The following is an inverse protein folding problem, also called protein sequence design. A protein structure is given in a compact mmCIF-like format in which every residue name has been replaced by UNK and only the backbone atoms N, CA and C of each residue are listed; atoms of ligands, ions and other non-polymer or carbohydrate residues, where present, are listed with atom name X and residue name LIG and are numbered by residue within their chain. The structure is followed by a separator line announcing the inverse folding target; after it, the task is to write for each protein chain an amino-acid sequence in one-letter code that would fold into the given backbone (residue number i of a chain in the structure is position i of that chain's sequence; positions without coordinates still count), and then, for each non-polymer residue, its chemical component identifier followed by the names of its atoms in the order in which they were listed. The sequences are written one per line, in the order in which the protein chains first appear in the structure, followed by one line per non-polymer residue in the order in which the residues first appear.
data_IF_208097990583
#
_entry.id   IF_208097990583
#
_cell.length_a   1.000
_cell.length_b   1.000
_cell.length_c   1.000
_cell.angle_alpha   90.00
_cell.angle_beta   90.00
_cell.angle_gamma   90.00
#
_symmetry.space_group_name_H-M   'P 1'
#
loop_
_entity.id
_entity.type
_entity.pdbx_description
1 polymer ?
#
# COMPACT_ATOMS: atom_id res chain seq x y z
N UNK A 1 50.70 2.58 -9.97
CA UNK A 1 49.90 2.85 -11.72
C UNK A 1 48.92 1.37 -11.53
N UNK A 2 47.78 1.78 -11.44
CA UNK A 2 46.62 0.98 -11.79
C UNK A 2 46.68 0.90 -12.96
N UNK A 3 46.36 -0.38 -13.74
CA UNK A 3 46.01 -0.85 -14.67
C UNK A 3 45.01 -0.52 -15.83
N UNK A 4 44.88 0.21 -16.38
CA UNK A 4 43.85 1.20 -16.87
C UNK A 4 42.45 0.38 -17.71
N UNK A 5 43.34 -0.53 -18.26
CA UNK A 5 42.53 -1.69 -18.79
C UNK A 5 42.41 -2.70 -18.32
N UNK A 6 42.47 -2.99 -17.23
CA UNK A 6 41.84 -3.85 -15.94
C UNK A 6 40.51 -3.21 -15.17
N UNK A 7 39.65 -3.38 -15.57
CA UNK A 7 38.24 -2.59 -14.56
C UNK A 7 37.91 -3.37 -13.14
N UNK A 8 39.29 -4.48 -13.03
CA UNK A 8 38.85 -5.03 -11.64
C UNK A 8 40.36 -4.66 -10.77
N UNK A 9 41.37 -3.68 -11.53
CA UNK A 9 42.64 -3.01 -10.95
C UNK A 9 42.73 -3.18 -9.65
N UNK A 10 43.22 -2.82 -8.15
CA UNK A 10 42.80 -2.96 -7.16
C UNK A 10 44.47 -1.71 -6.78
N UNK A 11 44.61 -1.50 -5.76
CA UNK A 11 45.71 -0.58 -5.48
C UNK A 11 46.84 -1.85 -5.10
N UNK A 12 47.66 -1.57 -4.95
CA UNK A 12 49.06 -2.70 -4.84
C UNK A 12 48.81 -3.01 -3.18
N UNK A 13 49.06 -4.24 -2.80
CA UNK A 13 48.63 -4.59 -1.20
C UNK A 13 49.81 -4.06 -0.60
N UNK A 14 49.63 -3.43 0.62
CA UNK A 14 50.32 -2.75 1.31
C UNK A 14 51.30 -1.97 0.74
N UNK A 15 50.55 -1.24 -0.32
CA UNK A 15 50.58 0.51 -0.87
C UNK A 15 49.77 1.72 0.12
N UNK A 16 50.75 2.52 0.18
CA UNK A 16 49.77 3.74 1.04
C UNK A 16 48.40 4.40 0.38
N UNK A 17 47.90 4.21 -0.52
CA UNK A 17 46.58 3.85 -1.08
C UNK A 17 45.91 2.84 -0.69
N UNK A 18 45.86 2.08 -0.65
CA UNK A 18 45.26 0.64 -0.13
C UNK A 18 45.19 0.49 1.00
N UNK A 19 46.22 0.96 2.09
CA UNK A 19 46.10 1.45 3.61
C UNK A 19 45.09 2.39 3.72
N UNK A 20 45.35 3.79 2.96
CA UNK A 20 44.32 4.61 3.09
C UNK A 20 43.09 3.76 2.92
N UNK A 21 42.40 3.28 2.05
CA UNK A 21 41.48 2.29 1.42
C UNK A 21 40.66 1.75 2.87
N UNK A 22 41.47 0.85 3.61
CA UNK A 22 41.12 0.14 4.34
C UNK A 22 41.01 1.14 5.91
N UNK A 23 41.69 2.05 6.37
CA UNK A 23 41.53 3.29 6.95
C UNK A 23 39.92 3.63 6.96
N UNK A 24 39.68 4.19 5.51
CA UNK A 24 37.85 4.76 5.35
C UNK A 24 37.10 3.69 5.30
N UNK A 25 37.77 2.46 5.04
CA UNK A 25 36.69 1.55 5.23
C UNK A 25 36.42 1.10 6.93
N UNK A 26 36.95 1.24 6.97
CA UNK A 26 37.13 0.62 8.52
C UNK A 26 36.19 1.75 9.82
N UNK A 27 36.42 3.12 9.05
CA UNK A 27 36.00 4.22 9.66
C UNK A 27 34.35 4.36 8.93
N UNK A 28 34.41 3.78 7.57
CA UNK A 28 32.89 3.36 7.63
C UNK A 28 31.95 2.55 7.66
N UNK A 29 33.04 1.65 8.32
CA UNK A 29 32.00 -0.09 8.79
C UNK A 29 31.34 0.25 10.02
N UNK A 30 30.50 1.16 10.37
CA UNK A 30 29.63 1.35 11.43
C UNK A 30 28.99 0.10 12.05
N UNK A 31 29.51 -0.20 13.61
CA UNK A 31 28.87 -1.01 14.11
C UNK A 31 26.88 -0.79 14.26
N UNK A 32 26.20 -1.41 13.30
CA UNK A 32 24.92 -1.26 12.98
C UNK A 32 24.30 -1.82 14.14
N UNK A 33 23.55 -0.91 15.19
CA UNK A 33 22.76 -1.73 16.23
C UNK A 33 22.28 -2.30 15.82
N UNK A 34 22.30 -3.84 16.12
CA UNK A 34 20.73 -5.08 15.80
C UNK A 34 19.69 -4.37 16.66
N UNK A 35 18.45 -3.55 15.82
CA UNK A 35 17.43 -3.18 16.84
C UNK A 35 16.65 -4.84 16.74
N UNK A 36 16.35 -5.27 17.47
CA UNK A 36 15.52 -6.55 17.78
C UNK A 36 14.32 -6.69 17.54
N UNK A 37 13.72 -6.73 16.81
CA UNK A 37 12.23 -6.87 16.53
C UNK A 37 11.28 -7.48 17.60
N UNK A 38 11.78 -8.61 18.30
CA UNK A 38 11.50 -9.43 18.62
C UNK A 38 10.19 -9.17 19.88
N UNK A 39 10.64 -8.44 20.55
CA UNK A 39 9.69 -7.90 21.22
C UNK A 39 8.85 -6.33 21.28
N UNK A 40 9.06 -5.67 20.50
CA UNK A 40 8.59 -4.28 20.54
C UNK A 40 7.56 -3.63 18.81
N UNK A 41 7.28 -4.97 17.88
CA UNK A 41 6.43 -4.82 17.09
C UNK A 41 5.23 -5.89 17.63
N UNK A 42 4.08 -4.99 17.87
CA UNK A 42 2.56 -5.96 18.32
C UNK A 42 2.36 -6.64 16.75
N UNK A 43 1.37 -7.89 17.34
CA UNK A 43 0.96 -8.33 16.58
C UNK A 43 -0.52 -7.78 15.51
N UNK A 44 -1.16 -7.26 16.44
CA UNK A 44 -2.19 -6.30 16.10
C UNK A 44 -2.56 -5.26 17.55
N UNK A 45 -3.12 -3.93 17.19
CA UNK A 45 -2.84 -2.79 17.90
C UNK A 45 -4.36 -2.81 18.42
N UNK A 46 -4.92 -4.35 18.45
CA UNK A 46 -6.35 -4.67 19.21
C UNK A 46 -7.50 -3.48 18.96
N UNK A 47 -7.44 -2.97 17.89
CA UNK A 47 -8.62 -2.19 17.47
C UNK A 47 -9.47 -2.78 17.00
N UNK A 48 -10.80 -2.51 16.89
CA UNK A 48 -12.20 -2.96 17.05
C UNK A 48 -12.64 -2.14 15.41
N UNK A 49 -12.63 -2.48 14.32
CA UNK A 49 -12.83 -1.81 13.24
C UNK A 49 -14.21 -1.84 13.20
N UNK A 50 -14.99 -0.97 13.54
CA UNK A 50 -16.80 -1.45 12.83
C UNK A 50 -17.06 -0.07 12.39
N UNK A 51 -18.59 -0.38 12.16
CA UNK A 51 -19.51 0.34 10.44
C UNK A 51 -18.87 1.34 9.76
N UNK A 52 -19.38 2.12 9.28
CA UNK A 52 -18.50 2.58 7.79
C UNK A 52 -17.41 3.52 7.98
N UNK A 53 -16.38 2.69 7.76
CA UNK A 53 -15.09 3.40 7.94
C UNK A 53 -14.11 3.30 6.70
N UNK A 54 -13.69 4.75 6.27
CA UNK A 54 -12.27 4.43 4.83
C UNK A 54 -11.17 3.75 5.61
N UNK A 55 -10.92 2.95 4.34
CA UNK A 55 -8.99 3.14 4.59
C UNK A 55 -8.09 3.70 5.50
N UNK A 56 -8.72 5.48 4.20
CA UNK A 56 -7.48 6.29 4.92
C UNK A 56 -8.14 7.04 6.65
N UNK A 57 -9.45 6.57 7.21
CA UNK A 57 -9.24 6.96 8.41
C UNK A 57 -8.93 5.80 9.18
N UNK A 58 -9.03 4.86 8.88
CA UNK A 58 -8.16 3.84 9.37
C UNK A 58 -6.77 3.95 9.53
N UNK A 59 -6.34 4.07 8.63
CA UNK A 59 -4.70 4.96 8.51
C UNK A 59 -4.00 5.71 9.50
N UNK A 60 -5.53 6.69 9.69
CA UNK A 60 -5.05 7.78 11.13
C UNK A 60 -5.09 7.26 12.16
N UNK A 61 -5.50 6.10 12.28
CA UNK A 61 -5.92 5.77 13.65
C UNK A 61 -4.81 4.62 13.96
N UNK A 62 -4.39 4.24 12.92
CA UNK A 62 -3.11 3.25 13.25
C UNK A 62 -1.68 4.30 13.42
N UNK A 63 -1.87 4.75 12.51
CA UNK A 63 -0.49 6.40 13.52
C UNK A 63 -0.76 6.67 14.32
N UNK A 64 -2.12 7.21 14.84
CA UNK A 64 -2.23 7.32 15.94
C UNK A 64 -1.96 6.16 17.64
N UNK A 65 -2.25 5.38 17.13
CA UNK A 65 -1.66 3.78 18.03
C UNK A 65 0.15 3.82 18.11
N UNK A 66 0.62 3.82 16.85
CA UNK A 66 1.61 4.04 16.83
C UNK A 66 2.65 5.02 17.80
N UNK A 67 1.22 6.17 17.74
CA UNK A 67 2.39 6.64 18.81
C UNK A 67 2.32 6.39 20.72
N UNK A 68 1.49 5.49 20.61
CA UNK A 68 1.25 4.35 21.78
C UNK A 68 2.71 3.71 22.29
N UNK A 69 3.18 3.07 21.30
CA UNK A 69 4.19 1.84 21.24
C UNK A 69 5.54 2.21 22.41
N UNK A 70 5.85 1.19 22.94
CA UNK A 70 7.09 1.68 23.44
C UNK A 70 8.15 2.90 22.87
N UNK A 71 9.40 3.31 23.58
CA UNK A 71 9.89 4.58 23.12
C UNK A 71 10.76 4.10 21.95
N UNK A 72 11.71 2.85 21.76
CA UNK A 72 12.77 2.38 21.09
C UNK A 72 12.04 2.19 19.76
N UNK A 73 10.80 1.51 19.58
CA UNK A 73 9.88 1.38 18.06
C UNK A 73 9.10 2.93 17.73
N UNK A 74 8.11 3.59 18.58
CA UNK A 74 7.89 4.55 18.17
C UNK A 74 9.00 5.92 17.89
N UNK A 75 10.37 6.10 18.76
CA UNK A 75 11.44 7.03 18.28
C UNK A 75 11.66 7.20 16.83
N UNK A 76 11.75 5.83 16.16
CA UNK A 76 12.12 5.24 15.02
C UNK A 76 10.93 6.39 13.42
N UNK A 77 9.91 6.27 13.97
CA UNK A 77 8.66 6.84 12.84
C UNK A 77 8.97 8.00 12.80
N UNK A 78 9.50 8.01 11.21
CA UNK A 78 9.12 9.95 10.88
C UNK A 78 7.74 9.96 9.66
N UNK A 79 7.10 10.82 10.03
CA UNK A 79 6.13 10.89 8.82
C UNK A 79 6.63 12.49 8.26
N UNK A 80 6.21 11.76 6.88
CA UNK A 80 6.71 13.22 6.11
C UNK A 80 5.02 13.38 5.03
N UNK A 81 5.08 14.87 5.12
CA UNK A 81 3.78 15.30 3.86
C UNK A 81 4.03 16.76 3.23
N UNK A 82 3.75 16.56 1.88
CA UNK A 82 3.67 17.76 1.29
C UNK A 82 2.28 18.49 1.33
N UNK A 83 2.39 19.59 2.54
CA UNK A 83 1.08 20.02 2.96
C UNK A 83 -0.40 19.23 2.63
N UNK A 84 -0.08 17.94 2.79
CA UNK A 84 -1.61 17.53 2.83
C UNK A 84 -2.15 16.62 4.10
N UNK A 85 -1.51 16.72 5.29
CA UNK A 85 -1.02 16.21 6.33
C UNK A 85 -2.63 15.94 7.50
N UNK A 86 -2.67 17.28 7.13
CA UNK A 86 -4.42 17.31 7.61
C UNK A 86 -5.60 16.18 6.81
N UNK A 87 -5.73 16.82 5.48
CA UNK A 87 -6.54 15.81 4.64
C UNK A 87 -6.17 14.59 4.55
N UNK A 88 -5.43 13.82 4.99
CA UNK A 88 -4.79 12.85 5.21
C UNK A 88 -4.60 11.87 6.32
N UNK A 89 -5.30 12.57 7.20
CA UNK A 89 -5.89 11.97 8.63
C UNK A 89 -4.57 11.83 9.78
N UNK A 90 -3.58 12.37 9.43
CA UNK A 90 -2.40 12.50 10.04
C UNK A 90 -2.28 13.32 11.64
N UNK A 91 -3.57 14.34 11.47
CA UNK A 91 -3.72 15.34 12.94
C UNK A 91 -3.57 14.51 14.27
N UNK A 92 -3.88 13.54 14.07
CA UNK A 92 -3.89 12.46 15.57
C UNK A 92 -2.06 11.92 16.18
N UNK A 93 -1.48 11.35 15.00
CA UNK A 93 0.17 11.50 15.29
C UNK A 93 0.51 12.84 15.53
N UNK A 94 0.26 13.25 14.45
CA UNK A 94 1.09 15.24 14.61
C UNK A 94 0.89 15.80 16.18
N UNK A 95 -0.34 16.11 16.52
CA UNK A 95 -0.81 15.75 17.81
C UNK A 95 0.04 15.49 18.97
N UNK A 96 0.56 14.39 18.86
CA UNK A 96 1.40 13.66 19.98
C UNK A 96 2.53 13.91 19.96
N UNK A 97 3.05 13.59 18.50
CA UNK A 97 4.41 13.56 17.80
C UNK A 97 5.23 14.92 17.66
N UNK A 98 4.56 16.21 17.34
CA UNK A 98 5.03 17.30 16.92
C UNK A 98 5.73 17.41 15.62
N UNK A 99 5.80 18.61 15.09
CA UNK A 99 6.39 18.49 13.47
C UNK A 99 7.84 18.85 14.05
N UNK A 100 8.48 18.57 13.12
CA UNK A 100 10.14 18.67 12.86
C UNK A 100 10.39 20.04 12.57
N UNK A 101 11.67 20.95 13.10
CA UNK A 101 12.14 21.92 12.54
C UNK A 101 13.37 22.16 13.39
N UNK A 102 14.50 22.31 12.30
CA UNK A 102 15.90 22.43 13.23
C UNK A 102 16.67 23.42 13.61
N UNK A 103 15.70 24.68 13.80
CA UNK A 103 15.71 25.92 14.29
C UNK A 103 14.55 26.13 15.35
N UNK A 104 14.75 26.23 16.94
CA UNK A 104 14.06 26.79 17.94
C UNK A 104 13.29 28.26 16.64
N UNK A 105 12.21 28.39 15.94
CA UNK A 105 11.48 29.48 15.79
C UNK A 105 11.07 30.42 16.92
N UNK A 106 11.40 31.24 17.39
CA UNK A 106 11.05 31.78 18.43
C UNK A 106 10.28 33.30 18.16
N UNK A 107 9.84 33.21 16.99
CA UNK A 107 8.75 33.70 17.10
C UNK A 107 7.81 33.21 15.11
N UNK A 108 6.55 32.43 15.93
CA UNK A 108 5.17 32.28 15.11
C UNK A 108 4.51 33.45 15.11
N UNK A 109 3.93 34.26 14.31
CA UNK A 109 3.10 35.46 14.24
C UNK A 109 2.01 34.63 15.12
N UNK A 110 1.50 35.32 16.05
CA UNK A 110 0.15 35.08 16.20
C UNK A 110 -0.80 35.51 15.95
N UNK A 111 -1.23 35.22 14.58
CA UNK A 111 -2.59 35.33 13.81
C UNK A 111 -3.30 34.68 14.44
N UNK A 112 -4.55 35.03 14.84
CA UNK A 112 -5.66 34.59 15.43
C UNK A 112 -6.30 33.14 14.80
N UNK A 113 -5.83 32.44 15.01
CA UNK A 113 -6.36 31.29 13.52
C UNK A 113 -6.42 30.68 14.75
N UNK A 114 -8.14 30.00 14.98
CA UNK A 114 -8.14 28.98 16.30
C UNK A 114 -8.02 27.75 15.45
N UNK A 115 -7.20 27.20 15.53
CA UNK A 115 -6.13 26.04 14.65
C UNK A 115 -6.58 24.80 15.97
N UNK A 116 -7.78 24.18 15.07
CA UNK A 116 -8.20 23.07 15.52
C UNK A 116 -7.30 21.80 16.30
N UNK A 117 -5.99 22.23 15.09
CA UNK A 117 -5.01 21.52 15.47
C UNK A 117 -4.00 22.00 16.34
N UNK A 118 -3.32 22.10 17.60
CA UNK A 118 -2.41 22.27 18.39
C UNK A 118 -0.90 22.20 18.07
N UNK A 119 -0.55 21.64 16.78
CA UNK A 119 0.43 21.11 16.39
C UNK A 119 2.25 22.29 17.50
N UNK A 120 2.88 21.03 17.85
CA UNK A 120 3.92 21.81 18.50
C UNK A 120 5.13 21.63 17.43
N UNK A 121 6.18 22.58 17.54
CA UNK A 121 6.72 22.82 16.64
C UNK A 121 8.15 22.97 17.10
N UNK A 122 9.43 21.97 17.14
CA UNK A 122 10.31 20.76 18.11
C UNK A 122 11.56 20.60 17.06
N UNK A 123 13.26 20.70 17.69
CA UNK A 123 13.76 19.68 17.37
C UNK A 123 13.77 18.10 17.61
N UNK A 124 12.46 18.17 18.27
CA UNK A 124 12.44 16.53 18.74
C UNK A 124 11.16 16.01 17.86
N UNK A 125 10.37 16.72 17.03
CA UNK A 125 9.06 16.68 16.44
C UNK A 125 9.56 15.27 15.48
N UNK A 126 8.61 14.31 15.12
CA UNK A 126 8.36 13.35 14.27
C UNK A 126 8.15 13.36 13.18
N UNK A 127 7.09 14.83 12.58
CA UNK A 127 6.67 14.60 11.27
C UNK A 127 7.38 16.40 10.80
N UNK A 128 7.73 16.13 9.02
CA UNK A 128 8.54 16.66 8.43
C UNK A 128 7.45 17.21 7.56
N UNK A 129 7.03 18.37 7.44
CA UNK A 129 5.80 19.42 6.67
C UNK A 129 6.99 20.03 5.63
N UNK A 130 6.57 19.45 4.19
CA UNK A 130 7.77 19.86 3.13
C UNK A 130 6.85 20.74 2.51
N UNK A 131 5.03 21.73 2.63
CA UNK A 131 4.91 22.06 1.39
C UNK A 131 4.18 21.63 0.63
N UNK A 132 4.16 22.06 -0.95
CA UNK A 132 3.38 21.37 -1.94
C UNK A 132 4.54 20.91 -2.87
N UNK A 133 5.65 19.77 -2.18
CA UNK A 133 6.17 19.10 -2.83
C UNK A 133 6.60 17.80 -3.40
N UNK A 134 6.05 16.82 -3.66
CA UNK A 134 6.11 15.50 -3.77
C UNK A 134 7.41 15.09 -4.26
N UNK A 135 8.09 15.65 -5.02
CA UNK A 135 9.52 15.42 -5.34
C UNK A 135 10.33 15.49 -4.02
N UNK A 136 10.10 16.44 -3.77
CA UNK A 136 10.99 16.55 -2.14
C UNK A 136 10.58 15.48 -0.97
N UNK A 137 9.35 15.27 -1.47
CA UNK A 137 8.69 13.89 -0.46
C UNK A 137 9.60 12.84 -0.79
N UNK A 138 9.84 12.43 -2.09
CA UNK A 138 10.40 10.79 -2.37
C UNK A 138 11.94 11.03 -2.23
N UNK A 139 12.53 12.28 -1.95
CA UNK A 139 13.80 12.71 -2.10
C UNK A 139 14.08 12.11 -0.28
N UNK A 140 13.06 12.66 0.74
CA UNK A 140 13.13 12.88 1.97
C UNK A 140 13.06 11.57 2.23
N UNK A 141 12.37 10.46 1.43
CA UNK A 141 12.01 8.95 1.94
C UNK A 141 13.09 8.53 1.68
N UNK A 142 13.74 9.01 0.23
CA UNK A 142 14.77 7.50 0.34
C UNK A 142 16.51 8.15 1.04
N UNK A 143 16.54 9.50 1.42
CA UNK A 143 17.21 9.56 2.65
C UNK A 143 17.38 9.09 3.86
N UNK A 144 16.03 9.44 4.55
CA UNK A 144 15.71 9.14 5.79
C UNK A 144 15.61 6.98 5.61
N UNK A 145 15.51 7.01 4.90
CA UNK A 145 14.85 5.07 4.50
C UNK A 145 16.62 4.31 4.18
N UNK A 146 17.55 5.24 4.22
CA UNK A 146 19.02 4.97 3.91
C UNK A 146 19.90 5.27 5.56
N UNK A 147 19.06 5.60 6.49
CA UNK A 147 19.57 5.96 7.50
C UNK A 147 20.38 4.61 8.59
N UNK A 148 20.29 3.49 8.62
CA UNK A 148 20.86 2.67 9.26
C UNK A 148 22.19 2.01 8.23
N UNK A 149 22.70 2.23 6.76
CA UNK A 149 23.38 2.82 6.05
C UNK A 149 24.66 3.55 6.19
N UNK A 150 24.19 5.02 6.43
CA UNK A 150 24.45 5.98 6.50
C UNK A 150 25.03 6.45 8.38
N UNK A 151 23.84 6.32 9.15
CA UNK A 151 24.53 6.52 10.40
C UNK A 151 24.31 5.38 11.44
N UNK A 152 24.25 3.95 11.20
CA UNK A 152 23.77 2.86 11.70
C UNK A 152 22.66 2.85 12.82
N UNK A 153 21.36 3.88 12.48
CA UNK A 153 19.93 3.66 12.93
C UNK A 153 18.98 3.52 11.69
N UNK A 154 18.10 2.82 12.15
CA UNK A 154 17.23 2.32 11.45
C UNK A 154 16.04 3.45 12.08
N UNK A 155 15.52 3.84 11.25
CA UNK A 155 13.91 4.96 10.87
C UNK A 155 13.15 4.08 10.28
N UNK A 156 11.93 4.69 10.57
CA UNK A 156 10.72 4.14 9.69
C UNK A 156 10.14 5.25 8.77
N UNK A 157 10.60 5.22 7.80
CA UNK A 157 9.77 7.12 7.14
C UNK A 157 8.33 6.49 6.77
N UNK A 158 7.22 7.11 7.04
CA UNK A 158 5.99 7.08 6.35
C UNK A 158 5.67 8.14 5.75
N UNK A 159 5.59 8.44 4.19
CA UNK A 159 5.20 9.25 3.87
C UNK A 159 3.86 9.65 3.03
N UNK A 160 3.03 10.61 2.95
CA UNK A 160 1.39 10.42 2.55
C UNK A 160 1.29 11.35 1.40
N UNK A 161 0.88 10.96 0.59
CA UNK A 161 0.07 12.17 -0.36
C UNK A 161 -0.85 11.80 -0.94
N UNK A 162 -1.33 13.00 -1.97
CA UNK A 162 -2.16 12.40 -2.49
C UNK A 162 -2.17 11.66 -3.96
N UNK A 163 -3.00 10.20 -4.03
CA UNK A 163 -2.25 9.38 -4.91
C UNK A 163 -1.49 9.63 -6.26
N UNK A 164 -2.79 10.38 -7.16
CA UNK A 164 -2.45 10.58 -8.57
C UNK A 164 -0.90 11.42 -8.64
N UNK A 165 -0.61 12.07 -7.43
CA UNK A 165 0.67 13.27 -7.52
C UNK A 165 1.96 12.20 -7.01
N UNK A 166 2.09 11.08 -6.99
CA UNK A 166 3.03 9.82 -6.76
C UNK A 166 4.15 10.63 -8.57
N UNK A 167 3.24 10.42 -9.20
CA UNK A 167 3.76 10.75 -10.93
C UNK A 167 4.73 12.07 -10.71
N UNK A 168 4.40 12.89 -9.78
CA UNK A 168 5.17 14.22 -9.70
C UNK A 168 6.70 14.14 -9.43
N UNK A 169 6.97 12.69 -8.60
CA UNK A 169 7.70 12.28 -7.68
C UNK A 169 8.90 11.29 -8.59
N UNK A 170 7.78 10.45 -9.37
CA UNK A 170 7.90 8.98 -9.74
C UNK A 170 9.86 8.90 -9.52
N UNK A 171 10.84 9.94 -10.68
CA UNK A 171 12.37 9.65 -10.71
C UNK A 171 12.77 9.45 -8.90
N UNK A 172 12.57 10.33 -8.52
CA UNK A 172 13.08 10.50 -7.21
C UNK A 172 12.75 9.59 -6.14
N UNK A 173 11.34 8.55 -6.72
CA UNK A 173 11.15 7.41 -5.79
C UNK A 173 11.43 6.36 -6.44
N UNK A 174 11.69 6.38 -7.86
CA UNK A 174 12.55 4.93 -8.27
C UNK A 174 14.06 5.14 -8.16
N UNK A 175 14.57 6.30 -7.94
CA UNK A 175 16.13 6.11 -7.57
C UNK A 175 15.96 5.91 -6.21
N UNK A 176 15.30 6.04 -5.10
CA UNK A 176 15.45 6.14 -3.50
C UNK A 176 15.50 4.31 -3.67
N UNK A 177 14.15 3.50 -4.37
CA UNK A 177 13.84 2.13 -4.55
C UNK A 177 15.54 1.51 -4.66
N UNK A 178 15.59 2.21 -5.26
CA UNK A 178 17.36 1.34 -6.56
C UNK A 178 17.90 1.75 -5.52
N UNK A 179 18.45 3.02 -4.64
CA UNK A 179 19.44 3.02 -3.93
C UNK A 179 19.43 2.38 -2.73
N UNK A 180 18.34 1.23 -2.38
CA UNK A 180 18.36 0.47 -1.43
C UNK A 180 17.03 1.41 -0.36
N UNK A 181 16.72 2.51 -0.35
CA UNK A 181 16.29 2.74 0.86
C UNK A 181 15.15 2.09 1.14
N UNK A 182 14.65 1.80 2.60
CA UNK A 182 13.37 1.51 2.75
C UNK A 182 12.10 2.12 3.73
N UNK A 183 11.01 2.26 3.02
CA UNK A 183 10.23 3.24 3.48
C UNK A 183 8.76 2.59 3.20
N UNK A 184 7.54 3.52 3.79
CA UNK A 184 6.79 2.84 4.05
C UNK A 184 5.49 4.36 3.08
N UNK A 185 5.27 4.64 1.58
CA UNK A 185 4.21 5.85 1.02
C UNK A 185 3.02 5.31 1.30
N UNK A 186 2.51 6.52 1.26
CA UNK A 186 0.74 5.91 1.23
C UNK A 186 0.03 6.69 0.27
N UNK A 187 -0.26 6.23 -0.76
CA UNK A 187 -1.49 7.14 -1.88
C UNK A 187 -2.52 7.30 -1.38
N UNK A 188 -3.24 8.73 -0.44
CA UNK A 188 -4.68 8.73 -0.21
C UNK A 188 -4.82 10.11 -0.19
N UNK A 189 -5.81 10.85 -0.80
CA UNK A 189 -6.81 9.42 -1.56
C UNK A 189 -6.79 9.35 -2.67
N UNK A 190 -7.20 8.24 -3.32
CA UNK A 190 -7.04 7.25 -4.50
C UNK A 190 -8.37 6.98 -5.10
N UNK A 191 -8.22 7.28 -6.88
CA UNK A 191 -9.23 6.56 -7.37
C UNK A 191 -10.62 7.49 -7.57
N UNK A 192 -11.37 6.77 -7.84
CA UNK A 192 -12.77 7.91 -7.68
C UNK A 192 -13.14 8.80 -6.93
N UNK A 193 -12.80 8.25 -5.75
CA UNK A 193 -12.81 8.94 -4.41
C UNK A 193 -12.52 10.35 -4.15
N UNK A 194 -11.75 10.90 -5.19
CA UNK A 194 -11.01 12.04 -5.20
C UNK A 194 -11.52 13.05 -6.59
N UNK A 195 -12.46 12.15 -6.78
CA UNK A 195 -13.19 12.96 -8.37
C UNK A 195 -14.09 14.33 -7.75
N UNK A 196 -14.61 14.29 -6.76
CA UNK A 196 -15.37 15.78 -6.57
C UNK A 196 -14.27 16.62 -6.52
N UNK A 197 -12.53 16.86 -6.18
CA UNK A 197 -12.04 17.58 -6.85
C UNK A 197 -11.72 17.90 -8.32
N UNK A 198 -11.54 16.87 -9.37
CA UNK A 198 -11.63 17.10 -10.93
C UNK A 198 -10.42 16.15 -11.35
N UNK A 199 -11.02 15.53 -12.32
CA UNK A 199 -10.58 14.47 -13.25
C UNK A 199 -9.20 13.90 -13.12
N UNK A 200 -8.44 15.35 -13.03
CA UNK A 200 -6.95 14.93 -12.93
C UNK A 200 -6.64 14.23 -11.70
N UNK A 201 -7.38 14.32 -10.40
CA UNK A 201 -7.75 14.04 -9.31
C UNK A 201 -7.58 12.68 -9.14
N UNK A 202 -8.25 11.95 -10.20
CA UNK A 202 -8.56 10.39 -10.15
C UNK A 202 -6.81 9.54 -10.60
N UNK A 203 -6.66 9.12 -9.72
CA UNK A 203 -5.17 7.67 -9.78
C UNK A 203 -5.63 6.66 -10.87
N UNK A 204 -5.91 6.78 -12.31
CA UNK A 204 -5.70 5.35 -12.56
C UNK A 204 -4.14 4.59 -13.33
N UNK A 205 -3.07 5.41 -13.18
CA UNK A 205 -1.86 4.50 -13.67
C UNK A 205 -1.11 4.14 -12.04
N UNK A 206 -1.35 4.56 -11.62
CA UNK A 206 -1.13 4.55 -9.97
C UNK A 206 -0.63 2.98 -9.21
N UNK A 207 -1.82 2.08 -9.60
CA UNK A 207 -1.22 0.76 -9.53
C UNK A 207 -0.18 0.21 -10.21
N UNK A 208 -0.31 0.78 -11.75
CA UNK A 208 0.91 -0.03 -12.60
C UNK A 208 2.13 0.27 -11.68
N UNK A 209 2.19 1.73 -11.47
CA UNK A 209 3.50 2.34 -11.07
C UNK A 209 3.71 0.77 -10.04
N UNK A 210 3.10 0.97 -8.54
CA UNK A 210 3.14 -0.25 -7.88
C UNK A 210 3.46 -1.82 -7.98
N UNK A 211 2.58 -2.10 -9.83
CA UNK A 211 2.90 -3.53 -9.76
C UNK A 211 4.31 -3.43 -10.49
N UNK A 212 4.77 -2.64 -10.98
CA UNK A 212 5.57 -2.95 -12.26
C UNK A 212 7.41 -2.65 -11.08
N UNK A 213 7.54 -2.00 -10.31
CA UNK A 213 8.55 -1.01 -9.55
C UNK A 213 9.17 -2.65 -8.50
N UNK A 214 10.26 -2.29 -9.10
CA UNK A 214 11.02 -3.64 -7.99
C UNK A 214 11.09 -3.16 -6.62
N UNK A 215 11.29 -4.29 -5.89
CA UNK A 215 11.55 -4.38 -4.34
C UNK A 215 10.61 -3.04 -3.74
N UNK A 216 9.19 -2.98 -4.29
CA UNK A 216 8.09 -2.12 -3.76
C UNK A 216 6.47 -2.89 -3.54
N UNK A 217 6.36 -3.37 -2.23
CA UNK A 217 5.17 -4.25 -2.13
C UNK A 217 3.77 -3.12 -2.11
N UNK A 218 3.19 -3.28 -3.38
CA UNK A 218 1.93 -2.74 -3.60
C UNK A 218 0.62 -3.45 -2.95
N UNK A 219 -0.15 -2.54 -2.35
CA UNK A 219 -1.07 -3.28 -1.07
C UNK A 219 -2.16 -2.09 -1.59
N UNK A 220 -3.67 -2.81 -1.50
CA UNK A 220 -4.21 -1.83 -1.87
C UNK A 220 -5.58 -2.27 -0.81
N UNK A 221 -5.93 -2.68 0.18
CA UNK A 221 -6.66 -3.45 1.39
C UNK A 221 -7.96 -2.98 1.75
N UNK A 222 -9.36 -3.29 1.19
CA UNK A 222 -10.73 -3.20 1.86
C UNK A 222 -11.41 -2.58 2.81
N UNK A 223 -10.47 -3.79 4.08
CA UNK A 223 -10.96 -3.63 5.36
C UNK A 223 -9.70 -3.43 6.26
N UNK A 224 -10.22 -2.43 7.52
CA UNK A 224 -8.88 -1.99 8.36
C UNK A 224 -8.38 -3.21 9.13
N UNK A 225 -8.90 -4.40 9.40
CA UNK A 225 -8.08 -5.64 9.91
C UNK A 225 -7.15 -6.17 8.80
N UNK A 226 -7.27 -6.51 7.32
CA UNK A 226 -6.48 -6.23 6.47
C UNK A 226 -5.15 -4.71 6.58
N UNK A 227 -5.91 -3.87 6.62
CA UNK A 227 -4.64 -3.18 6.34
C UNK A 227 -3.85 -3.12 7.26
N UNK A 228 -4.42 -3.02 9.22
CA UNK A 228 -3.40 -3.85 9.87
C UNK A 228 -2.47 -4.97 9.77
N UNK A 229 -2.72 -5.56 9.78
CA UNK A 229 -2.17 -6.60 9.28
C UNK A 229 -0.56 -6.78 7.70
N UNK A 230 -1.02 -5.70 7.13
CA UNK A 230 -0.58 -5.59 5.56
C UNK A 230 0.40 -4.42 6.67
N UNK A 231 -0.20 -3.39 7.43
CA UNK A 231 1.30 -2.14 7.81
C UNK A 231 1.82 -2.58 9.13
N UNK A 232 1.58 -3.81 9.64
CA UNK A 232 2.39 -4.25 10.75
C UNK A 232 3.28 -5.05 9.72
N UNK A 233 3.14 -5.42 9.26
CA UNK A 233 4.44 -6.53 8.04
C UNK A 233 5.26 -5.52 7.36
N UNK A 234 4.39 -4.56 6.90
CA UNK A 234 5.64 -3.39 6.10
C UNK A 234 6.45 -2.58 7.04
N UNK A 235 6.10 -2.55 8.38
CA UNK A 235 6.99 -2.04 9.39
C UNK A 235 8.04 -3.28 9.68
N UNK A 236 7.80 -4.42 9.65
CA UNK A 236 8.77 -5.47 9.80
C UNK A 236 10.09 -5.25 8.40
N UNK A 237 9.25 -5.21 7.29
CA UNK A 237 9.72 -5.30 6.08
C UNK A 237 11.10 -4.06 5.85
N UNK A 238 10.19 -2.52 6.39
CA UNK A 238 11.36 -2.14 6.39
C UNK A 238 12.80 -1.68 7.78
N UNK A 239 11.89 -2.52 8.74
CA UNK A 239 13.36 -2.78 9.89
C UNK A 239 14.23 -3.83 9.61
N UNK A 240 13.66 -4.86 8.74
CA UNK A 240 14.84 -6.45 8.21
C UNK A 240 15.10 -5.71 6.61
N UNK A 241 15.10 -4.42 6.03
CA UNK A 241 15.59 -4.59 4.98
C UNK A 241 15.51 -5.17 3.84
N UNK A 242 14.29 -5.30 3.64
CA UNK A 242 13.43 -6.46 2.45
C UNK A 242 12.98 -5.52 1.77
N UNK A 243 11.76 -4.91 2.16
CA UNK A 243 10.71 -4.61 1.03
C UNK A 243 10.52 -3.07 1.45
N UNK A 244 10.40 -2.15 0.69
CA UNK A 244 9.84 -0.94 0.52
C UNK A 244 7.98 -0.98 0.26
N UNK A 245 6.91 -0.27 0.90
CA UNK A 245 5.79 -0.37 0.68
C UNK A 245 4.83 0.45 0.51
N UNK A 246 3.80 0.60 -0.41
CA UNK A 246 3.16 1.43 -1.22
C UNK A 246 2.22 1.19 -1.11
N UNK A 247 0.72 1.91 -0.30
CA UNK A 247 -0.08 1.42 0.28
C UNK A 247 -1.31 2.52 -0.39
N UNK A 248 -2.27 1.97 -1.11
CA UNK A 248 -2.94 2.97 -2.11
C UNK A 248 -4.34 2.89 -1.07
N UNK A 249 -4.78 4.03 -0.75
CA UNK A 249 -5.94 4.25 0.26
C UNK A 249 -7.33 5.45 0.00
N UNK A 250 -8.02 4.46 -0.05
CA UNK A 250 -9.24 5.21 -0.85
C UNK A 250 -10.36 6.19 0.76
N UNK A 251 -10.91 7.52 0.32
CA UNK A 251 -12.19 8.23 1.49
C UNK A 251 -13.38 7.55 1.33
N UNK A 252 -13.40 6.35 0.43
CA UNK A 252 -15.06 5.62 0.07
C UNK A 252 -15.01 4.73 1.24
N UNK A 253 -16.06 5.34 2.02
CA UNK A 253 -16.60 4.16 3.38
C UNK A 253 -17.22 2.78 3.00
N UNK A 254 -16.49 2.23 3.75
CA UNK A 254 -16.77 0.45 3.71
C UNK A 254 -17.47 -0.10 4.80
N UNK A 255 -18.59 -0.57 4.79
CA UNK A 255 -18.85 -1.21 5.99
C UNK A 255 -17.79 -2.31 6.66
N UNK A 256 -16.96 -1.93 7.94
CA UNK A 256 -16.42 -2.61 8.27
C UNK A 256 -16.33 -4.06 9.22
N UNK A 257 -17.86 -4.57 9.45
CA UNK A 257 -18.45 -5.47 10.25
C UNK A 257 -18.72 -6.38 9.52
N UNK A 258 -18.25 -6.26 7.93
CA UNK A 258 -18.84 -7.27 7.25
C UNK A 258 -17.25 -8.24 6.76
N UNK A 259 -16.19 -7.19 7.06
CA UNK A 259 -14.72 -8.39 7.46
C UNK A 259 -15.37 -9.55 8.52
N UNK A 260 -15.74 -8.71 9.89
CA UNK A 260 -15.93 -10.56 10.78
C UNK A 260 -17.61 -11.15 10.62
N UNK A 261 -18.23 -10.37 9.74
CA UNK A 261 -19.47 -11.40 9.48
C UNK A 261 -19.37 -12.65 8.39
N UNK A 262 -17.90 -12.09 7.10
CA UNK A 262 -17.42 -13.39 6.77
C UNK A 262 -16.52 -14.38 6.58
N UNK A 263 -15.83 -13.94 7.89
CA UNK A 263 -14.08 -14.04 8.12
C UNK A 263 -14.49 -14.35 9.63
N UNK A 264 -15.13 -14.11 10.62
CA UNK A 264 -15.00 -14.91 11.86
C UNK A 264 -14.65 -16.19 12.20
N UNK A 265 -15.02 -17.20 11.60
CA UNK A 265 -15.19 -18.68 11.23
C UNK A 265 -13.85 -19.14 10.77
N UNK A 266 -12.97 -18.28 9.88
CA UNK A 266 -11.86 -18.75 9.70
C UNK A 266 -10.32 -18.88 10.42
N UNK A 267 -9.41 -19.74 10.35
CA UNK A 267 -8.14 -19.72 11.10
C UNK A 267 -7.64 -17.97 10.58
N UNK A 268 -7.68 -17.05 11.86
CA UNK A 268 -6.89 -15.78 11.85
C UNK A 268 -5.69 -16.08 11.62
N UNK A 269 -4.66 -16.61 11.50
CA UNK A 269 -3.27 -16.49 10.86
C UNK A 269 -2.88 -17.08 9.94
N UNK A 270 -3.98 -17.98 9.45
CA UNK A 270 -3.78 -18.61 8.07
C UNK A 270 -4.24 -17.03 7.53
N UNK A 271 -5.68 -16.79 7.58
CA UNK A 271 -6.18 -15.26 6.91
C UNK A 271 -5.17 -14.13 7.11
N UNK A 272 -4.64 -13.80 7.98
CA UNK A 272 -3.66 -12.56 8.05
C UNK A 272 -2.21 -13.52 6.86
N UNK A 273 -1.86 -14.77 6.75
CA UNK A 273 -0.65 -14.90 5.66
C UNK A 273 -1.45 -14.71 4.51
N UNK A 274 -2.53 -15.48 4.13
CA UNK A 274 -3.31 -14.81 2.45
C UNK A 274 -3.38 -13.30 2.17
N UNK A 275 -3.66 -12.66 3.61
CA UNK A 275 -4.20 -11.27 3.59
C UNK A 275 -2.83 -10.56 2.90
N UNK A 276 -1.93 -10.91 3.58
CA UNK A 276 -0.18 -10.50 3.59
C UNK A 276 0.73 -10.90 1.88
N UNK A 277 0.26 -12.33 1.90
CA UNK A 277 0.38 -12.72 0.23
C UNK A 277 -0.62 -11.81 -0.96
N UNK A 278 -1.54 -10.96 -0.32
CA UNK A 278 -1.99 -10.39 -1.65
C UNK A 278 -3.40 -10.92 -2.05
N UNK A 279 -4.27 -12.03 -1.23
CA UNK A 279 -5.48 -12.00 -1.53
C UNK A 279 -5.91 -13.94 -0.90
N UNK A 280 -7.45 -13.61 -0.90
CA UNK A 280 -7.75 -14.66 -0.15
C UNK A 280 -9.37 -14.88 -0.18
N UNK A 281 -9.82 -15.74 -0.51
CA UNK A 281 -11.04 -15.71 -0.85
C UNK A 281 -12.14 -15.46 0.22
N UNK A 282 -12.78 -14.38 -0.22
CA UNK A 282 -13.17 -13.70 1.27
C UNK A 282 -14.88 -14.21 1.47
N UNK A 283 -15.62 -14.81 -0.04
CA UNK A 283 -16.91 -15.36 0.24
C UNK A 283 -17.47 -16.62 -0.93
N UNK A 284 -17.51 -17.67 -0.67
CA UNK A 284 -17.90 -18.86 -1.63
C UNK A 284 -19.17 -19.30 -1.55
N UNK A 285 -19.95 -19.10 -2.92
CA UNK A 285 -21.50 -20.26 -3.05
C UNK A 285 -21.56 -20.76 -4.25
N UNK A 286 -20.27 -21.00 -4.46
CA UNK A 286 -19.73 -22.42 -5.99
C UNK A 286 -20.65 -23.63 -5.01
N UNK A 287 -21.23 -24.12 -5.92
CA UNK A 287 -22.12 -25.61 -5.32
C UNK A 287 -21.42 -26.33 -6.78
N UNK A 288 -21.33 -27.55 -6.34
CA UNK A 288 -20.65 -28.47 -7.25
C UNK A 288 -21.70 -28.74 -8.48
N UNK A 289 -22.63 -29.01 -8.06
CA UNK A 289 -24.31 -28.92 -9.32
C UNK A 289 -24.36 -27.90 -9.98
N UNK A 290 -24.06 -26.62 -10.02
CA UNK A 290 -24.12 -25.38 -10.87
C UNK A 290 -23.22 -25.67 -12.06
N UNK A 291 -23.80 -25.20 -13.42
CA UNK A 291 -24.00 -25.08 -14.02
C UNK A 291 -22.89 -23.84 -14.79
N UNK A 292 -23.35 -22.77 -14.01
CA UNK A 292 -22.84 -21.89 -13.89
C UNK A 292 -22.06 -20.76 -12.95
N UNK A 293 -20.72 -20.81 -13.24
CA UNK A 293 -19.99 -20.58 -12.24
C UNK A 293 -18.76 -19.30 -12.83
N UNK A 294 -18.23 -18.05 -11.65
CA UNK A 294 -17.33 -17.56 -11.99
C UNK A 294 -16.62 -17.42 -10.53
N UNK A 295 -15.39 -17.04 -11.25
CA UNK A 295 -14.34 -16.16 -9.70
C UNK A 295 -14.38 -14.71 -10.11
N UNK A 296 -14.89 -13.94 -8.75
CA UNK A 296 -14.82 -12.12 -8.94
C UNK A 296 -13.37 -11.79 -8.12
N UNK A 297 -12.78 -11.34 -8.59
CA UNK A 297 -11.61 -11.27 -8.46
C UNK A 297 -11.83 -9.19 -7.50
N UNK A 298 -11.75 -8.42 -6.77
CA UNK A 298 -12.30 -7.23 -6.10
C UNK A 298 -11.51 -7.14 -5.03
N UNK A 299 -11.22 -5.20 -5.48
CA UNK A 299 -10.08 -4.34 -3.94
C UNK A 299 -10.15 -3.56 -4.24
N UNK A 300 -9.84 -3.22 -2.62
CA UNK A 300 -10.40 -1.33 -2.34
C UNK A 300 -11.76 -1.17 -2.02
N UNK A 301 -11.61 0.36 -2.57
CA UNK A 301 -13.16 1.05 -3.03
C UNK A 301 -14.33 0.19 -4.21
N UNK A 302 -13.84 -0.34 -4.60
CA UNK A 302 -14.97 -1.04 -5.46
C UNK A 302 -15.47 -2.91 -5.20
N UNK A 303 -15.06 -3.40 -3.85
CA UNK A 303 -14.83 -4.52 -3.96
C UNK A 303 -16.82 -4.41 -2.98
N UNK A 304 -17.51 -3.41 -2.52
CA UNK A 304 -18.77 -3.55 -1.73
C UNK A 304 -19.45 -3.38 -3.08
N UNK A 305 -19.57 -3.33 -4.41
CA UNK A 305 -20.16 -3.33 -5.45
C UNK A 305 -20.09 -4.93 -5.81
N UNK A 306 -19.07 -5.54 -5.99
CA UNK A 306 -18.78 -6.78 -6.33
C UNK A 306 -19.79 -8.15 -5.28
N UNK A 307 -19.39 -7.17 -3.90
CA UNK A 307 -20.39 -8.56 -3.09
C UNK A 307 -21.98 -8.92 -3.90
N UNK A 308 -22.00 -7.27 -3.41
CA UNK A 308 -23.52 -6.92 -4.40
C UNK A 308 -24.30 -7.64 -5.60
N UNK A 309 -23.36 -7.82 -6.46
CA UNK A 309 -23.33 -8.10 -7.56
C UNK A 309 -23.20 -10.04 -7.42
N UNK A 310 -22.06 -10.33 -6.43
CA UNK A 310 -22.37 -12.20 -5.88
C UNK A 310 -23.46 -12.10 -5.45
N UNK A 311 -23.73 -11.49 -4.56
CA UNK A 311 -25.30 -11.62 -3.87
C UNK A 311 -26.66 -11.97 -4.86
N UNK A 312 -26.71 -11.08 -5.77
CA UNK A 312 -27.63 -10.67 -6.97
C UNK A 312 -27.42 -11.93 -8.08
N UNK A 313 -26.13 -12.11 -8.29
CA UNK A 313 -26.10 -13.58 -9.36
C UNK A 313 -26.46 -15.11 -8.82
N UNK A 314 -26.36 -14.71 -7.62
CA UNK A 314 -26.73 -16.15 -6.92
C UNK A 314 -28.01 -16.78 -7.00
N UNK A 315 -29.07 -15.30 -6.72
CA UNK A 315 -30.44 -15.61 -6.80
C UNK A 315 -30.93 -16.00 -8.68
N UNK A 316 -29.83 -15.80 -9.15
CA UNK A 316 -30.18 -15.94 -10.47
C UNK A 316 -30.13 -17.41 -10.85
N UNK A 317 -29.21 -18.17 -10.20
CA UNK A 317 -28.58 -19.38 -10.10
C UNK A 317 -27.41 -19.60 -10.82
N UNK A 318 -26.54 -18.33 -10.32
CA UNK A 318 -24.52 -18.17 -10.97
C UNK A 318 -24.10 -18.27 -9.90
N UNK A 319 -23.06 -19.37 -9.28
CA UNK A 319 -22.85 -19.51 -8.07
C UNK A 319 -21.56 -18.71 -8.48
N UNK A 320 -20.49 -18.32 -7.20
CA UNK A 320 -19.04 -17.92 -7.75
C UNK A 320 -18.63 -17.71 -6.21
N UNK A 321 -16.93 -17.36 -6.35
CA UNK A 321 -16.08 -17.13 -5.60
C UNK A 321 -15.85 -15.76 -5.44
N UNK A 322 -15.85 -14.79 -4.61
CA UNK A 322 -15.50 -13.50 -4.58
C UNK A 322 -14.05 -13.40 -4.06
N UNK A 323 -12.88 -13.25 -4.52
CA UNK A 323 -11.65 -13.25 -4.04
C UNK A 323 -11.44 -11.70 -3.76
N UNK A 324 -10.95 -11.06 -2.57
CA UNK A 324 -10.41 -10.21 -2.26
C UNK A 324 -8.87 -10.05 -2.55
N UNK A 325 -8.83 -9.17 -3.34
CA UNK A 325 -7.22 -9.38 -3.36
C UNK A 325 -6.89 -7.53 -2.36
N UNK A 326 -5.81 -7.68 -1.76
CA UNK A 326 -5.19 -6.87 -1.19
C UNK A 326 -3.98 -6.72 -1.20
N UNK A 327 -3.29 -7.41 -2.08
CA UNK A 327 -1.55 -6.59 -2.47
C UNK A 327 -1.17 -7.30 -3.79
N UNK A 328 -2.29 -6.66 -5.00
CA UNK A 328 -1.58 -7.09 -6.27
C UNK A 328 -0.20 -7.27 -6.70
N UNK A 329 1.07 -6.41 -6.41
CA UNK A 329 2.12 -6.40 -5.93
C UNK A 329 2.66 -7.58 -5.79
N UNK A 330 2.49 -8.51 -4.28
CA UNK A 330 3.04 -9.48 -3.66
C UNK A 330 2.43 -10.56 -5.09
N UNK A 331 1.38 -10.25 -5.20
CA UNK A 331 0.08 -11.61 -6.04
C UNK A 331 1.15 -11.74 -7.60
N UNK A 332 1.69 -10.84 -8.28
CA UNK A 332 2.15 -10.78 -9.46
C UNK A 332 3.50 -11.27 -8.73
N UNK A 333 4.53 -10.71 -8.34
CA UNK A 333 5.67 -11.54 -7.81
C UNK A 333 5.87 -13.03 -7.26
N UNK A 334 4.32 -13.47 -6.89
CA UNK A 334 4.80 -14.95 -6.39
C UNK A 334 4.56 -16.00 -7.80
N UNK A 335 3.05 -15.42 -8.81
CA UNK A 335 3.32 -16.07 -9.86
C UNK A 335 4.62 -15.62 -10.95
N UNK A 336 5.47 -14.75 -10.78
CA UNK A 336 6.47 -14.72 -11.47
C UNK A 336 7.82 -15.63 -10.80
N UNK A 337 7.44 -15.92 -10.30
CA UNK A 337 8.54 -16.85 -9.14
C UNK A 337 8.23 -18.65 -9.61
N UNK A 338 6.58 -18.52 -8.77
CA UNK A 338 5.79 -19.86 -8.46
C UNK A 338 4.79 -20.00 -9.52
N UNK A 339 4.90 -20.28 -10.60
CA UNK A 339 3.81 -20.06 -11.68
C UNK A 339 2.78 -21.20 -11.81
N UNK A 340 3.61 -22.22 -11.69
CA UNK A 340 2.08 -23.62 -11.45
C UNK A 340 1.77 -23.56 -9.97
N UNK A 341 2.21 -23.00 -9.12
CA UNK A 341 1.57 -23.44 -7.75
C UNK A 341 1.56 -21.90 -6.93
N UNK A 342 1.68 -20.93 -7.78
CA UNK A 342 1.04 -19.80 -7.42
C UNK A 342 0.50 -19.79 -5.83
N UNK A 343 -0.12 -18.67 -5.20
CA UNK A 343 -1.05 -17.84 -4.16
C UNK A 343 -2.39 -18.20 -4.44
N UNK A 344 -3.12 -17.47 -5.65
CA UNK A 344 -4.01 -17.85 -6.40
C UNK A 344 -5.10 -19.12 -6.88
N UNK A 345 -3.98 -19.77 -7.66
CA UNK A 345 -4.41 -21.29 -7.70
C UNK A 345 -4.55 -22.10 -6.19
N UNK A 346 -3.69 -21.62 -4.88
CA UNK A 346 -3.38 -22.33 -4.05
C UNK A 346 -4.76 -22.15 -3.33
N UNK A 347 -5.62 -20.85 -3.51
CA UNK A 347 -6.79 -20.75 -2.27
C UNK A 347 -7.89 -21.08 -3.13
N UNK A 348 -7.83 -21.05 -4.44
CA UNK A 348 -9.21 -21.49 -5.23
C UNK A 348 -9.05 -22.63 -5.27
N UNK A 349 -8.40 -23.44 -5.25
CA UNK A 349 -7.82 -24.92 -5.27
C UNK A 349 -8.38 -25.60 -6.78
N UNK A 350 -9.57 -26.48 -6.62
CA UNK A 350 -10.14 -26.50 -8.46
C UNK A 350 -11.12 -25.54 -8.66
N UNK A 351 -11.16 -24.69 -8.81
CA UNK A 351 -12.12 -23.67 -8.81
C UNK A 351 -11.22 -22.62 -10.09
N UNK A 352 -10.02 -22.78 -9.52
CA UNK A 352 -8.59 -21.84 -10.32
C UNK A 352 -9.07 -21.73 -11.90
N UNK A 353 -9.55 -22.45 -12.46
CA UNK A 353 -9.18 -22.84 -13.94
C UNK A 353 -11.24 -21.97 -14.42
N UNK A 354 -12.27 -21.26 -13.68
CA UNK A 354 -13.37 -20.88 -13.43
C UNK A 354 -13.13 -19.46 -14.31
N UNK A 355 -14.32 -19.14 -15.10
CA UNK A 355 -14.26 -17.96 -15.87
C UNK A 355 -14.13 -16.77 -14.52
N UNK A 356 -13.32 -15.72 -15.22
CA UNK A 356 -12.85 -14.20 -14.58
C UNK A 356 -13.52 -13.17 -14.28
N UNK A 357 -13.79 -12.54 -13.60
CA UNK A 357 -14.29 -11.34 -13.42
C UNK A 357 -12.76 -10.46 -12.95
N UNK A 358 -12.22 -9.11 -13.20
CA UNK A 358 -11.19 -8.05 -12.16
C UNK A 358 -11.96 -6.93 -11.97
N UNK A 359 -12.03 -6.65 -10.80
CA UNK A 359 -12.47 -4.95 -10.73
C UNK A 359 -11.95 -3.94 -10.10
N UNK A 360 -11.15 -3.01 -10.22
CA UNK A 360 -10.39 -2.10 -9.80
C UNK A 360 -10.59 -1.08 -10.04
N UNK A 361 -10.58 0.21 -9.08
CA UNK A 361 -10.65 1.42 -9.52
C UNK A 361 -9.33 1.76 -9.85
N UNK A 362 -9.34 1.40 -11.04
CA UNK A 362 -7.78 2.04 -11.51
C UNK A 362 -7.70 1.35 -12.90
N UNK A 363 -6.36 1.44 -14.00
CA UNK A 363 -6.55 0.95 -15.17
C UNK A 363 -6.73 -0.35 -15.11
N UNK A 364 -7.45 -1.23 -15.68
CA UNK A 364 -7.63 -2.55 -16.04
C UNK A 364 -6.84 -3.58 -15.91
N UNK A 365 -5.47 -3.03 -16.84
CA UNK A 365 -4.40 -3.86 -17.29
C UNK A 365 -3.40 -4.00 -15.47
N UNK A 366 -3.74 -3.40 -14.25
CA UNK A 366 -3.07 -4.38 -13.46
C UNK A 366 -3.54 -5.23 -12.57
N UNK A 367 -4.77 -6.07 -13.44
CA UNK A 367 -5.18 -7.20 -12.62
C UNK A 367 -5.17 -8.15 -14.06
N UNK A 368 -5.41 -7.66 -15.20
CA UNK A 368 -5.07 -8.62 -16.44
C UNK A 368 -4.42 -9.70 -16.85
N UNK A 369 -3.49 -9.62 -16.19
CA UNK A 369 -2.42 -10.91 -16.26
C UNK A 369 -3.29 -11.97 -15.12
N UNK A 370 -4.13 -11.79 -14.48
CA UNK A 370 -4.73 -12.99 -13.77
C UNK A 370 -5.18 -14.18 -14.47
N UNK A 371 -5.64 -13.60 -15.82
CA UNK A 371 -6.50 -14.28 -16.82
C UNK A 371 -5.51 -15.23 -17.32
N UNK A 372 -4.44 -14.48 -17.59
CA UNK A 372 -3.32 -15.58 -18.18
C UNK A 372 -2.95 -15.94 -17.13
N UNK A 373 -2.19 -16.15 -15.96
CA UNK A 373 -1.95 -16.81 -15.10
C UNK A 373 -2.82 -18.28 -14.34
N UNK A 374 -4.20 -17.75 -14.46
CA UNK A 374 -5.44 -19.28 -14.22
C UNK A 374 -5.62 -19.99 -15.54
N UNK A 375 -5.06 -19.12 -16.90
CA UNK A 375 -5.62 -19.82 -17.99
C UNK A 375 -6.87 -19.60 -18.04
N UNK A 376 -7.32 -18.86 -17.90
CA UNK A 376 -9.46 -18.87 -18.08
C UNK A 376 -9.73 -17.17 -18.88
N UNK A 377 -10.88 -17.70 -19.06
CA UNK A 377 -11.25 -16.84 -20.06
C UNK A 377 -11.75 -15.43 -18.97
N UNK A 378 -11.51 -14.44 -19.19
CA UNK A 378 -11.22 -13.58 -18.54
C UNK A 378 -11.09 -12.07 -18.78
N UNK A 379 -12.11 -10.89 -18.38
CA UNK A 379 -11.99 -9.72 -18.55
C UNK A 379 -12.29 -8.92 -17.14
N UNK A 380 -11.42 -7.57 -17.43
CA UNK A 380 -11.25 -6.55 -16.25
C UNK A 380 -12.35 -5.17 -16.34
N UNK A 381 -13.11 -4.68 -15.58
CA UNK A 381 -13.35 -3.48 -15.47
C UNK A 381 -12.43 -2.58 -14.64
N UNK A 382 -12.49 -1.52 -15.10
CA UNK A 382 -11.20 -0.49 -14.87
C UNK A 382 -11.68 0.63 -15.27
N UNK A 383 -10.83 1.91 -14.89
CA UNK A 383 -11.00 2.94 -15.59
C UNK A 383 -9.71 3.24 -16.50
N UNK A 384 -9.87 3.22 -18.32
CA UNK A 384 -8.70 3.18 -19.21
C UNK A 384 -8.70 4.62 -19.78
N UNK A 385 -9.77 5.61 -19.56
CA UNK A 385 -9.74 6.82 -19.78
C UNK A 385 -9.34 8.04 -18.46
N UNK A 386 -8.88 9.11 -19.08
CA UNK A 386 -8.82 10.18 -18.38
C UNK A 386 -9.94 10.69 -17.20
N UNK A 387 -10.17 11.01 -15.82
CA UNK A 387 -10.99 10.65 -14.85
C UNK A 387 -11.96 11.71 -15.07
N UNK A 388 -13.27 11.59 -14.86
CA UNK A 388 -14.23 12.99 -14.31
C UNK A 388 -14.65 13.27 -13.38
N UNK A 389 -15.16 14.47 -13.56
CA UNK A 389 -15.40 15.40 -11.92
C UNK A 389 -17.46 14.68 -11.69
N UNK A 390 -17.30 14.36 -10.76
CA UNK A 390 -18.85 14.01 -10.41
C UNK A 390 -18.75 13.30 -9.08
N UNK A 391 -19.85 12.71 -9.03
CA UNK A 391 -20.25 12.44 -7.82
C UNK A 391 -20.36 10.91 -7.93
N UNK A 392 -19.63 10.20 -6.85
CA UNK A 392 -18.94 9.10 -6.67
C UNK A 392 -20.04 7.94 -7.29
N UNK A 393 -21.48 7.88 -7.17
CA UNK A 393 -22.56 7.22 -7.80
C UNK A 393 -22.93 6.95 -9.16
N UNK A 394 -22.39 8.22 -9.79
CA UNK A 394 -22.85 8.58 -11.37
C UNK A 394 -21.28 8.21 -11.91
N UNK A 395 -20.53 8.36 -11.26
CA UNK A 395 -19.19 7.63 -11.80
C UNK A 395 -18.89 6.42 -11.76
N UNK A 396 -19.49 5.67 -10.53
CA UNK A 396 -19.64 4.20 -10.45
C UNK A 396 -20.42 3.66 -11.96
N UNK A 397 -21.40 4.51 -12.20
CA UNK A 397 -21.98 3.58 -13.01
C UNK A 397 -21.67 4.28 -14.65
N UNK A 398 -21.19 5.36 -14.84
CA UNK A 398 -20.37 5.55 -15.69
C UNK A 398 -18.93 4.51 -16.38
N UNK A 399 -18.29 3.70 -15.41
CA UNK A 399 -17.29 2.89 -15.35
C UNK A 399 -17.56 1.83 -15.05
N UNK A 400 -18.75 1.66 -14.95
CA UNK A 400 -18.89 0.35 -14.73
C UNK A 400 -18.50 -0.62 -13.45
N UNK A 401 -18.30 0.32 -12.37
CA UNK A 401 -18.18 -0.52 -11.24
C UNK A 401 -19.27 -0.63 -10.49
N UNK A 402 -20.71 -0.46 -10.54
CA UNK A 402 -21.94 -0.48 -9.73
C UNK A 402 -22.23 -2.20 -10.00
N UNK A 403 -23.19 -2.73 -9.24
CA UNK A 403 -23.10 -4.04 -9.19
C UNK A 403 -23.86 -4.29 -10.72
N UNK A 404 -24.50 -3.55 -11.66
CA UNK A 404 -25.72 -4.39 -12.41
C UNK A 404 -24.48 -4.13 -13.86
N UNK A 405 -23.36 -3.22 -13.79
CA UNK A 405 -22.20 -3.55 -14.85
C UNK A 405 -21.50 -4.65 -14.49
N UNK A 406 -21.59 -4.97 -13.28
CA UNK A 406 -20.58 -5.90 -12.39
C UNK A 406 -21.43 -7.60 -13.25
N UNK A 407 -22.61 -7.45 -12.80
CA UNK A 407 -23.33 -8.81 -13.47
C UNK A 407 -23.60 -9.09 -15.23
N UNK A 408 -23.60 -7.62 -15.89
CA UNK A 408 -23.45 -7.72 -16.85
C UNK A 408 -22.58 -8.40 -18.02
N UNK A 409 -21.34 -7.97 -16.91
CA UNK A 409 -19.83 -8.03 -17.24
C UNK A 409 -19.82 -9.54 -17.14
N UNK A 410 -20.57 -10.49 -16.21
CA UNK A 410 -20.27 -11.74 -15.91
C UNK A 410 -21.00 -12.38 -17.10
N UNK A 411 -22.18 -12.00 -17.16
CA UNK A 411 -23.15 -12.23 -18.67
C UNK A 411 -22.25 -12.74 -19.82
N UNK A 412 -21.53 -11.62 -20.50
CA UNK A 412 -21.14 -12.02 -21.30
C UNK A 412 -19.59 -12.74 -21.39
N UNK A 413 -18.90 -12.81 -20.12
CA UNK A 413 -18.17 -13.90 -19.73
C UNK A 413 -18.61 -15.48 -20.01
N UNK A 414 -19.88 -15.42 -19.38
CA UNK A 414 -20.37 -17.07 -19.36
C UNK A 414 -20.91 -17.21 -20.71
N UNK A 415 -21.35 -16.19 -21.48
CA UNK A 415 -21.87 -16.07 -22.67
C UNK A 415 -23.53 -16.60 -22.55
N UNK A 416 -24.06 -15.53 -22.05
CA UNK A 416 -25.49 -15.80 -21.40
C UNK A 416 -26.24 -14.54 -21.71
#
# INVERSE_FOLDING_TARGET
NIDKNDIWANFKEDSPEQLKCQEIKEKLQRQVSKFLLKDTLPNSFDYDYKNMMSSQQIFGLMMTENSRLNNDLRDRFVSISPDVASSTNLGGWINKMGIWQSIESTELPEEDLVRALKWQISNNGQHIELGISENNLFMALGQLGLTEEMFGKTLIPIGTLYDPFIRRGLDALFYGVYSGAKFIMIGTPSGISLSPEGGLHQSMITPSIGLEMPELDYYEPTFGKELEWIFLSGIKNVISRTSSMYLRLTTTKLDQDLFNKYNSDKNQEMLRKDVIKGAYVFNSNINVNDKLKVNIFSLGAVFNESLKAQNELLNEGISSNLINITGPGPLYRDYMENSENFHLKTILGADFSLPSLCVIDGHPHSLNWIGSALGTKSKSIGISEFGQSGDQVDLYEYYGFDKNSIQEKIYEILGI
#
